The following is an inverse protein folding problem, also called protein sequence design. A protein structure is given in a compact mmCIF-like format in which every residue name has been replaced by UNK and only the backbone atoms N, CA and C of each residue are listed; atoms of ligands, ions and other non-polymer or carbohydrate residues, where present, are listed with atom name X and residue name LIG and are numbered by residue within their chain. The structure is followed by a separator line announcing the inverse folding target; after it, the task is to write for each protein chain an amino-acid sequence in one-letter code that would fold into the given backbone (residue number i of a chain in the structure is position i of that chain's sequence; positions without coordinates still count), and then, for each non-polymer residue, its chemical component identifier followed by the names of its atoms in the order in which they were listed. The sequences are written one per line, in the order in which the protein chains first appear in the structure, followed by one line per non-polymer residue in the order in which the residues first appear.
data_IF_052403396925
#
_entry.id   IF_052403396925
#
_cell.length_a   1.000
_cell.length_b   1.000
_cell.length_c   1.000
_cell.angle_alpha   90.00
_cell.angle_beta   90.00
_cell.angle_gamma   90.00
#
_symmetry.space_group_name_H-M   'P 1'
#
loop_
_entity.id
_entity.type
_entity.pdbx_description
1 polymer ?
#
# COMPACT_ATOMS: atom_id res chain seq x y z
N UNK A 1 0.08 15.57 2.96
CA UNK A 1 -0.82 16.24 3.91
C UNK A 1 -1.45 15.19 4.71
N UNK A 2 -1.98 15.52 5.76
CA UNK A 2 -3.18 14.59 6.28
C UNK A 2 -4.50 14.31 5.87
N UNK A 3 -5.42 13.75 5.26
CA UNK A 3 -6.68 14.02 4.93
C UNK A 3 -7.47 14.27 5.40
N UNK A 4 -7.55 14.16 6.71
CA UNK A 4 -8.33 14.54 7.99
C UNK A 4 -8.63 16.43 7.70
N UNK A 5 -7.27 17.26 7.16
CA UNK A 5 -7.94 18.09 6.96
C UNK A 5 -9.09 18.41 5.89
N UNK A 6 -9.16 17.92 4.46
CA UNK A 6 -10.11 17.81 3.74
C UNK A 6 -11.92 18.16 4.60
N UNK A 7 -11.93 17.71 5.95
CA UNK A 7 -13.37 17.56 6.27
C UNK A 7 -13.21 18.60 7.25
N UNK A 8 -12.29 19.11 7.50
CA UNK A 8 -11.67 20.20 8.76
C UNK A 8 -11.69 21.40 8.49
N UNK A 9 -12.27 22.27 8.43
CA UNK A 9 -12.39 23.61 8.16
C UNK A 9 -11.85 24.75 9.80
N UNK A 10 -11.01 25.27 9.58
CA UNK A 10 -10.02 25.98 10.11
C UNK A 10 -10.61 27.38 10.91
N UNK A 11 -11.04 27.72 11.89
CA UNK A 11 -12.08 28.81 12.28
C UNK A 11 -11.03 29.80 13.18
N UNK A 12 -11.11 31.28 12.21
CA UNK A 12 -9.94 32.48 12.83
C UNK A 12 -10.84 33.29 13.53
N UNK A 13 -10.00 33.98 14.17
CA UNK A 13 -10.69 35.36 14.98
C UNK A 13 -10.30 36.37 14.20
N UNK A 14 -9.97 37.60 14.67
CA UNK A 14 -10.22 39.07 14.04
C UNK A 14 -8.40 39.11 13.91
N UNK A 15 -7.64 38.56 14.79
CA UNK A 15 -6.11 38.34 14.32
C UNK A 15 -5.33 37.04 13.64
N UNK A 16 -6.50 36.52 13.18
CA UNK A 16 -5.92 35.39 11.88
C UNK A 16 -5.74 34.31 12.54
N UNK A 17 -6.14 34.10 14.18
CA UNK A 17 -5.46 32.99 15.11
C UNK A 17 -6.85 31.90 15.10
N UNK A 18 -5.82 30.85 14.48
CA UNK A 18 -7.01 29.61 14.61
C UNK A 18 -7.59 29.51 16.00
N UNK A 19 -8.84 29.68 16.08
CA UNK A 19 -9.25 29.59 18.04
C UNK A 19 -10.43 27.91 17.81
N UNK A 20 -10.72 27.63 16.19
CA UNK A 20 -11.45 26.26 16.90
C UNK A 20 -11.70 25.43 14.97
N UNK A 21 -11.65 24.06 15.10
CA UNK A 21 -11.91 23.33 14.18
C UNK A 21 -13.15 22.96 13.85
N UNK A 22 -13.91 23.10 12.81
CA UNK A 22 -15.60 22.64 12.46
C UNK A 22 -15.43 21.08 11.56
N UNK A 23 -16.00 20.89 11.99
CA UNK A 23 -16.24 19.52 10.75
C UNK A 23 -17.18 19.89 9.76
N UNK A 24 -16.89 19.92 8.47
CA UNK A 24 -17.72 20.37 7.08
C UNK A 24 -18.78 19.20 6.92
N UNK A 25 -18.85 18.25 7.72
CA UNK A 25 -19.38 17.09 7.62
C UNK A 25 -21.26 17.55 8.16
N UNK A 26 -21.07 17.59 9.81
CA UNK A 26 -21.67 17.59 10.65
C UNK A 26 -21.80 19.01 11.56
N UNK A 27 -20.71 19.73 11.37
CA UNK A 27 -20.69 21.32 12.22
C UNK A 27 -20.26 20.82 13.75
N UNK A 28 -19.68 19.61 14.09
CA UNK A 28 -18.87 19.54 15.31
C UNK A 28 -17.73 20.47 15.15
N UNK A 29 -17.87 21.04 16.80
CA UNK A 29 -16.71 21.97 16.98
C UNK A 29 -15.40 21.47 17.70
N UNK A 30 -14.25 21.54 17.52
CA UNK A 30 -13.14 21.24 18.15
C UNK A 30 -12.20 22.33 18.69
N UNK A 31 -11.43 22.13 19.61
CA UNK A 31 -10.54 22.96 19.93
C UNK A 31 -9.37 22.87 18.88
N UNK A 32 -8.68 24.43 19.00
CA UNK A 32 -7.27 24.66 18.03
C UNK A 32 -6.42 23.45 18.13
N UNK A 33 -6.04 23.10 19.58
CA UNK A 33 -5.12 22.36 19.42
C UNK A 33 -5.57 21.05 19.50
N UNK A 34 -6.20 20.24 19.07
CA UNK A 34 -7.15 19.42 18.78
C UNK A 34 -5.90 18.37 17.59
N UNK A 35 -5.63 17.03 18.52
CA UNK A 35 -4.72 16.21 17.75
C UNK A 35 -5.53 15.64 16.21
N UNK A 36 -4.70 15.57 15.02
CA UNK A 36 -5.40 14.63 14.20
C UNK A 36 -5.29 13.45 14.30
N UNK A 37 -5.04 13.00 15.34
CA UNK A 37 -5.62 11.74 15.24
C UNK A 37 -7.06 11.32 16.11
N UNK A 38 -7.23 12.53 17.13
CA UNK A 38 -8.56 12.32 17.79
C UNK A 38 -9.61 12.97 16.75
N UNK A 39 -9.22 13.89 15.68
CA UNK A 39 -10.50 14.12 14.57
C UNK A 39 -9.89 13.20 13.76
N UNK A 40 -9.29 12.44 13.72
CA UNK A 40 -9.38 11.05 12.79
C UNK A 40 -10.68 9.75 13.43
N UNK A 41 -10.09 9.46 14.36
CA UNK A 41 -10.73 8.43 15.03
C UNK A 41 -12.57 8.82 15.51
N UNK A 42 -13.35 10.62 15.56
CA UNK A 42 -14.52 11.03 15.53
C UNK A 42 -14.71 11.12 13.64
N UNK A 43 -14.24 11.23 13.22
CA UNK A 43 -14.23 10.85 11.30
C UNK A 43 -15.07 9.48 11.23
N UNK A 44 -14.14 8.27 11.60
CA UNK A 44 -13.87 7.38 11.56
C UNK A 44 -15.42 6.26 12.32
N UNK A 45 -15.85 7.11 13.67
CA UNK A 45 -17.01 6.95 14.57
C UNK A 45 -18.09 7.49 13.70
N UNK A 46 -18.11 9.00 13.60
CA UNK A 46 -19.18 9.88 13.07
C UNK A 46 -19.88 9.67 11.95
N UNK A 47 -18.89 9.68 10.86
CA UNK A 47 -19.01 9.62 9.08
C UNK A 47 -18.29 7.94 8.59
N UNK A 48 -18.43 7.18 9.23
CA UNK A 48 -18.07 5.38 8.48
C UNK A 48 -17.96 5.82 6.87
N UNK A 49 -18.88 6.62 6.12
CA UNK A 49 -18.96 6.83 4.47
C UNK A 49 -17.67 7.25 4.25
N UNK A 50 -16.96 8.35 5.09
CA UNK A 50 -15.86 8.99 4.67
C UNK A 50 -14.61 8.30 4.41
N UNK A 51 -13.59 7.69 3.45
CA UNK A 51 -12.54 7.20 3.20
C UNK A 51 -11.29 7.84 3.48
N UNK A 52 -11.87 8.37 5.03
CA UNK A 52 -10.33 8.86 5.55
C UNK A 52 -8.96 8.11 5.59
N UNK A 53 -7.94 8.09 4.67
CA UNK A 53 -6.71 7.42 5.14
C UNK A 53 -6.34 7.79 6.56
N UNK A 54 -5.45 7.56 6.85
CA UNK A 54 -4.21 7.71 8.01
C UNK A 54 -3.03 7.00 7.64
N UNK A 55 -2.36 8.14 7.67
CA UNK A 55 -0.79 7.72 6.72
C UNK A 55 0.01 7.31 8.38
N UNK A 56 0.29 5.68 7.69
CA UNK A 56 1.75 5.27 8.91
C UNK A 56 2.39 6.48 9.67
N UNK A 57 2.36 6.54 11.17
CA UNK A 57 3.55 7.12 11.87
C UNK A 57 4.73 6.60 11.55
N UNK A 58 5.39 7.86 11.27
CA UNK A 58 6.95 7.73 10.35
C UNK A 58 6.98 7.44 12.10
N UNK A 59 8.01 6.04 11.89
CA UNK A 59 8.99 5.27 12.58
C UNK A 59 10.20 6.60 12.02
N UNK A 60 10.72 7.24 13.03
CA UNK A 60 11.69 8.33 13.02
C UNK A 60 13.11 8.20 13.06
N UNK A 61 12.97 6.79 12.19
CA UNK A 61 14.89 6.42 12.36
C UNK A 61 14.35 6.09 10.67
N UNK A 62 15.29 7.16 9.82
CA UNK A 62 16.32 6.82 8.63
C UNK A 62 15.81 6.82 7.58
N UNK A 63 14.62 6.93 7.18
CA UNK A 63 14.28 7.08 5.88
C UNK A 63 14.27 8.15 5.36
N UNK A 64 14.71 9.69 5.54
CA UNK A 64 14.51 10.31 4.85
C UNK A 64 15.87 11.08 4.35
N UNK A 65 17.18 10.01 4.60
CA UNK A 65 18.47 9.96 3.95
C UNK A 65 18.96 9.08 3.06
N UNK A 66 17.99 8.10 2.68
CA UNK A 66 18.41 7.07 2.07
C UNK A 66 17.39 6.85 0.58
N UNK A 67 16.16 7.66 0.20
CA UNK A 67 15.69 7.92 -1.33
C UNK A 67 16.81 8.61 -1.90
N UNK A 68 17.48 9.39 -1.75
CA UNK A 68 18.23 10.27 -2.65
C UNK A 68 19.01 9.41 -3.71
N UNK A 69 19.22 8.30 -2.75
CA UNK A 69 20.22 7.53 -4.06
C UNK A 69 19.80 5.70 -4.02
N UNK A 70 18.36 5.77 -4.33
CA UNK A 70 17.91 4.66 -4.33
C UNK A 70 17.95 4.47 -5.91
N UNK A 71 18.74 3.35 -6.33
CA UNK A 71 18.39 2.28 -7.32
C UNK A 71 18.05 0.83 -7.07
N UNK A 72 15.98 1.07 -6.59
CA UNK A 72 15.53 -0.66 -6.09
C UNK A 72 14.53 -1.24 -6.79
N UNK A 73 14.79 -2.54 -6.46
CA UNK A 73 13.90 -3.14 -7.24
C UNK A 73 12.20 -3.37 -6.10
N UNK A 74 11.35 -3.49 -6.29
CA UNK A 74 10.37 -3.43 -5.54
C UNK A 74 9.37 -4.83 -5.49
N UNK A 75 9.21 -5.29 -4.69
CA UNK A 75 8.70 -6.60 -4.07
C UNK A 75 7.03 -6.44 -3.36
N UNK A 76 6.19 -7.33 -4.04
CA UNK A 76 4.68 -6.66 -3.36
C UNK A 76 4.24 -8.38 -3.14
N UNK A 77 4.04 -8.16 -2.17
CA UNK A 77 3.25 -9.64 -1.24
C UNK A 77 2.02 -9.23 -1.26
N UNK A 78 0.64 -9.92 -1.46
CA UNK A 78 -0.65 -9.67 -1.29
C UNK A 78 -0.43 -11.29 -0.48
N UNK A 79 -1.58 -11.33 0.58
CA UNK A 79 -1.65 -12.68 1.36
C UNK A 79 -3.07 -12.38 1.89
N UNK A 80 -3.66 -13.53 1.75
CA UNK A 80 -4.85 -13.54 1.88
C UNK A 80 -5.43 -14.88 2.76
N UNK A 81 -6.04 -14.80 4.42
CA UNK A 81 -6.36 -15.23 5.12
C UNK A 81 -7.83 -14.71 6.07
N UNK A 82 -9.02 -16.16 6.05
CA UNK A 82 -9.69 -16.18 6.22
C UNK A 82 -10.81 -14.96 5.95
N UNK A 83 -11.24 -15.13 4.88
CA UNK A 83 -11.66 -13.91 4.31
C UNK A 83 -11.47 -12.38 5.10
N UNK A 84 -10.61 -12.13 5.06
CA UNK A 84 -9.51 -10.99 5.09
C UNK A 84 -8.32 -10.93 3.98
N UNK A 85 -9.23 -10.07 3.49
CA UNK A 85 -6.97 -10.00 2.61
C UNK A 85 -6.63 -8.78 2.74
N UNK A 86 -4.92 -9.00 2.57
CA UNK A 86 -3.76 -7.99 3.10
C UNK A 86 -2.94 -7.74 1.99
N UNK A 87 -3.10 -6.71 1.37
CA UNK A 87 -1.53 -6.08 0.67
C UNK A 87 -0.30 -5.56 1.22
N UNK A 88 0.62 -6.40 1.31
CA UNK A 88 1.93 -6.31 2.01
C UNK A 88 2.55 -5.61 0.82
N UNK A 89 3.56 -4.42 1.09
CA UNK A 89 4.02 -3.69 0.27
C UNK A 89 6.11 -3.67 1.11
N UNK A 90 6.34 -4.13 0.04
CA UNK A 90 7.99 -4.45 0.30
C UNK A 90 8.93 -3.78 -0.72
N UNK A 91 9.36 -2.96 -0.27
CA UNK A 91 10.65 -2.66 -1.57
C UNK A 91 12.28 -3.54 -1.05
N UNK A 92 13.04 -3.77 -2.27
CA UNK A 92 14.08 -4.29 -1.77
C UNK A 92 15.13 -3.79 -2.95
N UNK A 93 15.98 -3.19 -2.10
CA UNK A 93 17.02 -2.38 -2.87
C UNK A 93 18.21 -2.58 -2.86
N UNK A 94 18.91 -2.46 -4.38
CA UNK A 94 20.50 -2.38 -3.56
C UNK A 94 21.75 -1.78 -2.93
N UNK A 95 21.90 -1.09 -2.03
CA UNK A 95 22.88 0.04 -1.49
C UNK A 95 24.10 0.02 -2.60
N UNK A 96 24.75 1.03 -2.53
CA UNK A 96 26.18 1.97 -3.15
C UNK A 96 27.39 0.98 -2.81
N UNK A 97 27.03 0.43 -1.38
CA UNK A 97 27.38 -0.75 -0.68
C UNK A 97 27.40 -2.19 -1.01
N UNK A 98 26.50 -2.82 -2.35
CA UNK A 98 26.41 -3.56 -3.08
C UNK A 98 25.50 -4.87 -1.80
N UNK A 99 25.03 -3.90 -1.02
CA UNK A 99 24.10 -4.72 -0.05
C UNK A 99 22.42 -4.37 -0.05
N UNK A 100 21.60 -6.09 -0.18
CA UNK A 100 20.29 -6.23 -0.10
C UNK A 100 20.03 -5.27 0.92
N UNK A 101 19.05 -4.53 0.83
CA UNK A 101 17.75 -4.00 1.61
C UNK A 101 16.58 -4.16 1.57
N UNK A 102 15.86 -4.68 2.75
CA UNK A 102 14.63 -4.65 2.29
C UNK A 102 13.64 -3.97 3.54
N UNK A 103 12.45 -3.23 2.95
CA UNK A 103 11.57 -2.80 3.90
C UNK A 103 10.30 -3.03 3.63
N UNK A 104 9.55 -2.75 4.70
CA UNK A 104 8.21 -3.15 4.78
C UNK A 104 7.49 -1.69 4.37
N UNK A 105 7.12 -0.88 3.17
CA UNK A 105 6.74 0.24 3.49
C UNK A 105 5.32 0.68 3.89
N UNK A 106 3.97 -0.70 3.50
CA UNK A 106 2.93 -0.50 3.96
C UNK A 106 2.41 -2.04 4.32
N UNK A 107 1.19 -1.99 5.20
CA UNK A 107 0.50 -3.50 5.34
C UNK A 107 -0.71 -2.86 5.35
N UNK A 108 -1.79 -3.19 4.23
CA UNK A 108 -2.68 -2.49 4.11
C UNK A 108 -4.04 -3.49 4.38
N UNK A 109 -5.32 -3.47 5.36
CA UNK A 109 -6.40 -4.29 4.75
C UNK A 109 -7.15 -4.18 3.78
N UNK A 110 -7.27 -5.30 2.99
CA UNK A 110 -8.35 -4.82 2.04
C UNK A 110 -9.84 -5.24 2.36
N UNK A 111 -10.65 -4.28 2.15
CA UNK A 111 -12.28 -4.91 2.38
C UNK A 111 -13.06 -4.91 0.94
N UNK A 112 -13.40 -5.43 0.48
CA UNK A 112 -14.72 -5.79 -0.50
C UNK A 112 -14.03 -6.51 -1.49
N UNK A 113 -14.62 -6.66 -2.73
CA UNK A 113 -13.83 -7.35 -4.18
C UNK A 113 -12.53 -7.04 -4.38
N UNK A 114 -11.35 -7.62 -4.18
CA UNK A 114 -10.15 -7.70 -4.65
C UNK A 114 -9.91 -7.31 -5.93
N UNK A 115 -10.49 -6.15 -6.70
CA UNK A 115 -10.04 -5.75 -8.30
C UNK A 115 -8.58 -5.33 -8.14
N UNK A 116 -8.40 -5.49 -9.38
CA UNK A 116 -6.99 -5.15 -9.75
C UNK A 116 -6.90 -3.56 -9.85
N UNK A 117 -7.84 -2.83 -10.23
CA UNK A 117 -8.16 -1.56 -10.07
C UNK A 117 -7.92 -1.04 -8.44
N UNK A 118 -8.14 -1.57 -7.59
CA UNK A 118 -8.04 -1.51 -6.13
C UNK A 118 -6.93 -1.56 -5.66
N UNK A 119 -6.47 -2.76 -5.94
CA UNK A 119 -5.17 -2.82 -5.56
C UNK A 119 -3.96 -1.98 -6.60
N UNK A 120 -4.04 -1.80 -7.43
CA UNK A 120 -3.14 -0.56 -8.52
C UNK A 120 -3.37 0.97 -7.40
N UNK A 121 -4.21 1.25 -6.80
CA UNK A 121 -4.34 2.75 -6.23
C UNK A 121 -3.73 2.94 -5.23
N UNK A 122 -3.95 1.40 -4.11
CA UNK A 122 -3.64 1.22 -3.30
C UNK A 122 -1.80 1.46 -3.17
N UNK A 123 -1.45 0.90 -4.24
CA UNK A 123 -0.49 0.57 -4.60
C UNK A 123 0.18 2.30 -5.15
N UNK A 124 -0.07 2.47 -5.80
CA UNK A 124 -0.02 3.72 -6.62
C UNK A 124 0.29 5.74 -5.05
N UNK A 125 -0.64 5.14 -4.43
CA UNK A 125 -0.93 5.83 -3.48
C UNK A 125 0.56 5.54 -2.24
N UNK A 126 0.97 4.63 -1.85
CA UNK A 126 1.98 3.90 -1.44
C UNK A 126 3.25 4.87 -1.80
N UNK A 127 3.34 4.50 -3.17
CA UNK A 127 4.43 4.51 -4.03
C UNK A 127 4.71 6.45 -3.81
N UNK A 128 3.66 6.77 -4.28
CA UNK A 128 3.85 8.83 -4.18
C UNK A 128 3.98 8.97 -2.87
N UNK A 129 3.26 8.54 -1.64
CA UNK A 129 3.32 8.47 -0.31
C UNK A 129 4.88 8.57 -0.15
N UNK A 130 5.69 7.72 -0.59
CA UNK A 130 6.94 7.76 -0.69
C UNK A 130 8.24 8.55 -1.25
N UNK A 131 7.40 8.85 -2.20
CA UNK A 131 8.00 9.31 -3.68
C UNK A 131 9.16 8.55 -4.31
N UNK A 132 8.75 7.54 -4.67
CA UNK A 132 9.64 6.24 -5.21
C UNK A 132 8.95 5.83 -6.58
N UNK A 133 7.83 6.26 -6.96
CA UNK A 133 7.22 6.22 -8.18
C UNK A 133 8.39 5.83 -9.21
N UNK A 134 9.24 7.09 -9.17
CA UNK A 134 10.00 6.99 -10.96
C UNK A 134 11.04 6.40 -10.48
N UNK A 135 11.32 5.23 -9.45
CA UNK A 135 12.23 4.30 -9.11
C UNK A 135 11.64 3.12 -8.99
N UNK A 136 10.77 2.15 -9.49
CA UNK A 136 10.32 1.12 -9.67
C UNK A 136 10.97 0.42 -10.77
N UNK A 137 11.78 -0.66 -10.70
CA UNK A 137 12.23 -1.13 -11.85
C UNK A 137 11.61 -2.51 -12.41
N UNK A 138 11.24 -2.76 -10.99
CA UNK A 138 10.58 -4.31 -11.32
C UNK A 138 9.06 -4.34 -10.03
N UNK A 139 8.04 -5.55 -10.24
CA UNK A 139 6.93 -6.05 -9.45
C UNK A 139 7.34 -7.37 -9.22
N UNK A 140 7.01 -7.92 -8.08
CA UNK A 140 7.06 -9.40 -8.26
C UNK A 140 5.72 -9.37 -7.57
N UNK A 141 4.81 -9.97 -7.37
CA UNK A 141 3.49 -10.73 -6.96
C UNK A 141 3.61 -12.50 -6.89
N UNK A 142 2.60 -12.57 -6.12
CA UNK A 142 2.06 -13.82 -6.27
C UNK A 142 1.10 -14.34 -7.85
N UNK A 143 1.33 -15.44 -8.04
CA UNK A 143 0.07 -15.71 -9.19
C UNK A 143 -1.11 -16.38 -8.85
N UNK A 144 -2.03 -15.49 -8.11
CA UNK A 144 -3.14 -15.51 -8.20
C UNK A 144 -3.96 -15.05 -9.18
N UNK A 145 -5.63 -15.51 -9.60
CA UNK A 145 -5.77 -14.64 -10.60
C UNK A 145 -5.67 -13.69 -10.50
N UNK A 146 -6.17 -12.68 -9.97
CA UNK A 146 -6.41 -11.54 -9.13
C UNK A 146 -5.40 -10.51 -9.94
N UNK A 147 -4.31 -11.27 -8.86
CA UNK A 147 -2.94 -10.35 -9.24
C UNK A 147 -2.24 -10.68 -10.74
N UNK A 148 -3.08 -11.79 -11.61
CA UNK A 148 -2.89 -12.08 -13.03
C UNK A 148 -3.58 -11.07 -14.17
N UNK A 149 -4.56 -10.46 -13.64
CA UNK A 149 -5.19 -9.66 -13.59
C UNK A 149 -4.80 -8.17 -13.48
N UNK A 150 -4.46 -7.89 -12.55
CA UNK A 150 -3.67 -6.78 -11.80
C UNK A 150 -2.65 -6.72 -12.65
N UNK A 151 -1.85 -7.50 -13.05
CA UNK A 151 -0.94 -7.65 -13.60
C UNK A 151 -0.96 -6.68 -15.14
N UNK A 152 -1.97 -6.57 -16.20
CA UNK A 152 -2.30 -6.50 -17.40
C UNK A 152 -2.99 -5.22 -17.19
N UNK A 153 -3.54 -4.33 -16.34
CA UNK A 153 -3.71 -3.00 -15.94
C UNK A 153 -2.63 -1.85 -15.52
N UNK A 154 -1.67 -2.71 -14.42
CA UNK A 154 -0.50 -2.66 -13.83
C UNK A 154 0.35 -2.06 -14.71
N UNK A 155 0.32 -3.05 -16.07
CA UNK A 155 1.74 -2.78 -17.09
C UNK A 155 1.15 -1.94 -17.95
N UNK A 156 -0.21 -1.56 -17.87
CA UNK A 156 -1.17 -0.48 -18.72
C UNK A 156 -0.31 0.98 -18.42
N UNK A 157 -0.72 1.00 -16.71
CA UNK A 157 -0.40 2.30 -16.69
C UNK A 157 0.55 2.73 -16.13
N UNK A 158 1.55 1.63 -16.00
CA UNK A 158 2.94 2.15 -15.78
C UNK A 158 3.84 2.30 -16.66
N UNK A 159 3.45 1.78 -17.77
CA UNK A 159 3.94 1.94 -19.24
C UNK A 159 3.78 2.93 -19.62
N UNK A 160 2.38 3.29 -19.47
CA UNK A 160 1.96 4.73 -20.21
C UNK A 160 1.86 6.05 -20.02
N UNK A 161 2.54 6.08 -18.76
CA UNK A 161 2.64 7.60 -18.32
C UNK A 161 3.73 7.53 -16.88
N UNK A 162 3.87 6.82 -15.78
CA UNK A 162 4.23 7.33 -14.67
C UNK A 162 5.38 6.65 -14.22
N UNK A 163 5.95 5.71 -15.49
CA UNK A 163 7.26 5.03 -14.44
C UNK A 163 8.38 4.78 -15.94
N UNK A 164 7.88 5.16 -16.64
CA UNK A 164 9.24 5.53 -17.67
C UNK A 164 10.29 4.62 -17.97
N UNK A 165 9.67 3.38 -17.31
CA UNK A 165 10.94 1.71 -17.32
C UNK A 165 9.99 1.08 -18.34
N UNK A 166 10.78 -0.18 -18.92
CA UNK A 166 10.50 -1.33 -19.06
C UNK A 166 10.04 -1.78 -17.89
N UNK A 167 8.53 -2.55 -17.45
CA UNK A 167 8.47 -2.58 -16.10
C UNK A 167 8.30 -4.59 -16.50
N UNK A 168 9.16 -4.70 -15.49
CA UNK A 168 9.57 -6.38 -15.25
C UNK A 168 8.50 -6.78 -14.19
N UNK A 169 7.79 -7.87 -14.73
CA UNK A 169 6.63 -8.54 -13.58
C UNK A 169 7.35 -10.14 -13.64
N UNK A 170 8.05 -9.85 -11.96
CA UNK A 170 8.15 -11.24 -11.65
C UNK A 170 6.88 -12.20 -11.14
N UNK A 171 7.00 -13.55 -11.16
CA UNK A 171 6.24 -14.32 -10.56
C UNK A 171 6.69 -14.89 -8.87
N UNK A 172 6.14 -15.20 -8.17
CA UNK A 172 6.87 -15.22 -6.89
C UNK A 172 7.01 -16.83 -7.16
N UNK A 173 8.45 -17.33 -7.10
CA UNK A 173 9.41 -18.96 -6.71
C UNK A 173 8.16 -19.34 -6.02
N UNK A 174 8.15 -19.01 -4.83
CA UNK A 174 7.60 -20.33 -3.62
C UNK A 174 6.15 -20.68 -4.30
N UNK A 175 5.35 -19.96 -4.96
CA UNK A 175 4.20 -20.19 -5.47
C UNK A 175 4.01 -21.26 -6.98
N UNK A 176 5.38 -20.84 -7.36
CA UNK A 176 5.68 -21.89 -8.58
C UNK A 176 5.83 -23.34 -8.38
N UNK A 177 6.66 -23.14 -7.35
CA UNK A 177 7.32 -24.31 -6.73
C UNK A 177 6.34 -25.27 -6.12
N UNK A 178 5.66 -24.45 -5.41
CA UNK A 178 4.15 -25.11 -4.81
C UNK A 178 2.70 -25.43 -5.91
N UNK A 179 3.00 -24.80 -7.17
CA UNK A 179 2.03 -25.52 -8.13
C UNK A 179 2.81 -26.80 -9.07
N UNK A 180 4.34 -26.80 -9.06
CA UNK A 180 4.76 -28.20 -9.15
C UNK A 180 4.94 -29.10 -8.45
N UNK A 181 5.22 -28.82 -6.93
CA UNK A 181 4.67 -29.58 -5.67
C UNK A 181 3.07 -30.31 -6.10
N UNK A 182 2.52 -29.62 -6.07
CA UNK A 182 0.75 -30.31 -6.37
C UNK A 182 0.48 -30.88 -7.83
N UNK A 183 0.93 -30.43 -8.73
CA UNK A 183 0.79 -30.71 -9.81
C UNK A 183 1.56 -33.11 -9.80
N UNK A 184 2.98 -32.67 -9.50
CA UNK A 184 3.76 -33.92 -8.80
C UNK A 184 2.51 -34.96 -7.54
N UNK A 185 2.16 -33.98 -6.86
CA UNK A 185 1.58 -35.10 -6.06
C UNK A 185 0.23 -35.83 -6.59
N UNK A 186 -0.37 -34.89 -7.74
CA UNK A 186 -1.77 -35.28 -8.64
C UNK A 186 -0.99 -36.96 -9.18
N UNK A 187 -0.06 -36.95 -9.10
CA UNK A 187 0.48 -38.22 -9.78
C UNK A 187 0.97 -39.16 -9.11
N UNK A 188 1.24 -38.95 -8.23
CA UNK A 188 1.89 -39.81 -6.83
C UNK A 188 0.56 -40.44 -6.03
N UNK A 189 -0.75 -39.69 -6.08
CA UNK A 189 -1.41 -40.15 -5.31
C UNK A 189 -2.61 -41.18 -5.14
N UNK A 190 -2.13 -41.79 -6.24
CA UNK A 190 -2.67 -43.81 -6.35
C UNK A 190 -1.53 -44.28 -5.84
N UNK A 191 -0.38 -44.09 -5.50
CA UNK A 191 0.88 -44.38 -5.07
C UNK A 191 1.26 -44.50 -3.27
N UNK A 192 0.67 -43.56 -2.98
CA UNK A 192 1.04 -42.77 -1.64
C UNK A 192 -0.13 -43.43 -0.73
N UNK A 193 -0.05 -44.45 0.53
CA UNK A 193 -0.58 -45.20 1.25
C UNK A 193 -0.45 -44.01 2.31
N UNK A 194 -2.02 -43.51 2.60
CA UNK A 194 -1.55 -43.00 4.03
C UNK A 194 -1.59 -44.20 5.08
N UNK A 195 -0.48 -43.69 6.25
CA UNK A 195 0.07 -44.63 6.84
C UNK A 195 -0.58 -43.91 8.27
#
# INVERSE_FOLDING_TARGET
MSDVWNFFQKIRNNNNVVILLNCQLCEAEYGSSTSTSTLYQYLKGAHSSTHVYRPPQKSSHNFSYTAANFKGRSEFTIFTKKNKSFLGITIHCITNDWKIKKCLLDFISLEGFHSAELILTKLTNVLQEFNISDRIISLTTDNGSNMLACRRELASELEAGFFNFTFIHNRCAAHIINLAVKAGMKYLDSSIIKL
#
